data_IF_800623393338
#
_entry.id   IF_800623393338
#
_cell.length_a   1.000
_cell.length_b   1.000
_cell.length_c   1.000
_cell.angle_alpha   90.00
_cell.angle_beta   90.00
_cell.angle_gamma   90.00
#
_symmetry.space_group_name_H-M   'P 1'
#
loop_
_entity.id
_entity.type
_entity.pdbx_description
1 polymer ?
#
# COMPACT_ATOMS: atom_id res chain seq x y z
N UNK A 1 12.32 -11.39 1.66
CA UNK A 1 11.58 -10.20 0.70
C UNK A 1 12.70 -9.46 0.54
N UNK A 2 12.72 -9.22 -0.64
CA UNK A 2 13.98 -8.64 -1.41
C UNK A 2 14.11 -7.24 -1.33
N UNK A 3 14.63 -6.38 -0.12
CA UNK A 3 14.66 -4.99 -0.10
C UNK A 3 15.85 -4.49 -0.50
N UNK A 4 15.72 -2.85 -0.98
CA UNK A 4 16.90 -2.14 -0.77
C UNK A 4 17.39 -1.94 -0.19
N UNK A 5 19.27 -1.90 -0.09
CA UNK A 5 20.02 -1.64 1.28
C UNK A 5 19.56 -0.47 1.90
N UNK A 6 19.06 0.39 1.48
CA UNK A 6 18.69 1.76 1.68
C UNK A 6 17.32 2.06 2.75
N UNK A 7 16.56 1.19 2.63
CA UNK A 7 15.61 0.85 3.27
C UNK A 7 15.73 0.17 4.42
N UNK A 8 16.46 -1.00 4.30
CA UNK A 8 17.08 -1.59 5.61
C UNK A 8 18.12 -0.84 6.92
N UNK A 9 18.78 0.23 6.28
CA UNK A 9 19.87 1.20 6.88
C UNK A 9 18.94 2.12 7.64
N UNK A 10 17.68 2.44 6.58
CA UNK A 10 16.69 3.07 7.70
C UNK A 10 16.00 2.76 8.42
N UNK A 11 15.36 1.49 8.14
CA UNK A 11 15.29 0.50 9.45
C UNK A 11 15.73 -0.05 10.30
N UNK A 12 17.20 0.22 10.35
CA UNK A 12 17.92 0.12 11.69
C UNK A 12 18.04 0.76 12.47
N UNK A 13 18.11 2.47 11.80
CA UNK A 13 18.09 3.76 12.56
C UNK A 13 17.32 4.09 13.29
N UNK A 14 15.82 3.55 12.74
CA UNK A 14 14.27 3.64 13.39
C UNK A 14 14.48 2.99 14.31
N UNK A 15 14.97 1.70 14.66
CA UNK A 15 15.12 0.37 15.53
C UNK A 15 15.97 1.11 16.78
N UNK A 16 17.42 1.43 16.41
CA UNK A 16 18.29 1.80 17.20
C UNK A 16 17.53 3.08 18.04
N UNK A 17 16.82 4.34 17.05
CA UNK A 17 16.22 5.32 17.94
C UNK A 17 15.35 4.58 18.73
N UNK A 18 14.46 3.99 18.29
CA UNK A 18 13.01 3.36 19.24
C UNK A 18 14.08 2.96 20.43
N UNK A 19 14.76 1.98 20.55
CA UNK A 19 15.23 1.46 21.98
C UNK A 19 16.09 1.92 22.65
N UNK A 20 16.95 3.64 22.14
CA UNK A 20 17.75 4.38 22.77
C UNK A 20 16.52 5.40 23.85
N UNK A 21 15.56 5.43 23.28
CA UNK A 21 14.08 5.95 23.72
C UNK A 21 13.33 5.42 24.85
N UNK A 22 13.79 3.97 24.85
CA UNK A 22 12.95 3.10 25.60
C UNK A 22 11.52 2.67 25.00
N UNK A 23 11.04 3.38 23.68
CA UNK A 23 9.76 2.80 23.45
C UNK A 23 9.55 0.92 22.97
N UNK A 24 10.46 0.78 22.69
CA UNK A 24 10.07 -0.68 22.00
C UNK A 24 10.19 -1.44 23.49
N UNK A 25 10.26 -0.87 25.12
CA UNK A 25 10.17 -2.10 25.90
C UNK A 25 9.03 -2.74 25.59
N UNK A 26 9.30 -4.22 26.26
CA UNK A 26 8.19 -5.31 26.42
C UNK A 26 7.53 -5.61 25.40
N UNK A 27 8.06 -5.23 23.77
CA UNK A 27 7.53 -5.97 22.07
C UNK A 27 9.50 -6.90 21.61
N UNK A 28 8.88 -8.03 21.25
CA UNK A 28 9.66 -8.96 20.81
C UNK A 28 10.62 -7.85 19.72
N UNK A 29 11.72 -8.51 19.57
CA UNK A 29 12.80 -8.24 18.51
C UNK A 29 11.67 -7.95 17.00
N UNK A 30 11.26 -8.96 16.78
CA UNK A 30 10.42 -8.91 15.20
C UNK A 30 9.64 -8.18 15.21
N UNK A 31 8.70 -8.10 15.94
CA UNK A 31 7.72 -7.08 16.33
C UNK A 31 8.67 -5.45 15.98
N UNK A 32 9.97 -5.29 16.55
CA UNK A 32 10.67 -4.14 16.64
C UNK A 32 10.86 -3.88 15.02
N UNK A 33 11.55 -4.79 14.51
CA UNK A 33 11.96 -5.12 12.90
C UNK A 33 10.94 -5.17 11.41
N UNK A 34 9.41 -5.70 12.34
CA UNK A 34 8.21 -5.25 11.38
C UNK A 34 7.81 -3.92 11.06
N UNK A 35 7.88 -3.43 12.62
CA UNK A 35 7.54 -1.84 12.59
C UNK A 35 8.33 -0.89 11.87
N UNK A 36 9.42 -1.31 12.04
CA UNK A 36 11.02 0.11 11.40
C UNK A 36 10.86 0.17 10.38
N UNK A 37 10.77 -1.56 9.03
CA UNK A 37 11.31 -1.55 7.91
C UNK A 37 9.60 -1.25 7.14
N UNK A 38 8.28 -1.49 7.92
CA UNK A 38 7.13 -0.97 7.37
C UNK A 38 7.33 0.43 7.61
N UNK A 39 7.64 1.04 8.50
CA UNK A 39 7.93 2.78 8.74
C UNK A 39 9.02 3.01 7.63
N UNK A 40 10.03 2.50 7.18
CA UNK A 40 11.29 3.27 6.32
C UNK A 40 10.81 2.72 4.72
N UNK A 41 9.62 1.98 4.76
CA UNK A 41 8.75 1.43 3.70
C UNK A 41 7.90 2.40 3.23
N UNK A 42 7.44 3.20 4.23
CA UNK A 42 6.49 3.93 3.93
C UNK A 42 6.79 5.46 3.86
N UNK A 43 8.28 5.87 4.90
CA UNK A 43 8.97 6.99 4.29
C UNK A 43 9.59 6.78 2.68
N UNK A 44 9.68 5.83 1.97
CA UNK A 44 10.25 5.74 0.73
C UNK A 44 9.19 5.08 -0.11
N UNK A 45 7.94 5.58 0.06
CA UNK A 45 6.95 5.42 -0.49
C UNK A 45 7.09 4.00 -1.72
N UNK A 46 7.51 2.81 -0.86
CA UNK A 46 7.38 1.18 -1.27
C UNK A 46 6.41 0.84 -0.86
N UNK A 47 5.24 0.26 -1.90
CA UNK A 47 4.15 -0.23 -1.44
C UNK A 47 4.25 -1.61 -0.53
N UNK A 48 4.02 -1.45 0.84
CA UNK A 48 4.44 -2.62 1.61
C UNK A 48 2.84 -2.78 1.97
N UNK A 49 2.26 -3.87 2.09
CA UNK A 49 1.09 -4.07 2.87
C UNK A 49 1.00 -4.23 4.35
N UNK A 50 0.60 -3.97 5.06
CA UNK A 50 0.48 -4.32 6.42
C UNK A 50 0.41 -5.49 6.87
N UNK A 51 -0.20 -6.32 6.18
CA UNK A 51 -0.59 -7.46 6.49
C UNK A 51 0.37 -8.88 6.16
N UNK A 52 1.31 -8.51 4.74
CA UNK A 52 2.15 -8.99 4.64
C UNK A 52 3.48 -8.97 5.66
N UNK A 53 3.84 -7.56 6.25
CA UNK A 53 5.10 -7.36 6.82
C UNK A 53 4.80 -7.86 7.87
N UNK A 54 3.54 -8.14 8.63
CA UNK A 54 3.19 -9.09 10.01
C UNK A 54 3.59 -10.42 9.29
N UNK A 55 2.62 -10.81 8.48
CA UNK A 55 2.57 -12.57 7.79
C UNK A 55 4.37 -12.63 7.83
N UNK A 56 5.15 -12.10 7.48
CA UNK A 56 6.98 -12.64 7.01
C UNK A 56 7.37 -12.34 8.32
N UNK A 57 7.23 -11.91 9.51
CA UNK A 57 7.42 -11.93 10.90
C UNK A 57 7.30 -12.55 11.65
N UNK A 58 5.87 -13.44 11.92
CA UNK A 58 5.15 -14.20 12.44
C UNK A 58 4.73 -13.36 13.83
N UNK A 59 4.87 -11.71 13.72
CA UNK A 59 4.44 -11.14 14.68
C UNK A 59 2.73 -10.57 15.07
N UNK A 60 2.28 -10.05 16.16
CA UNK A 60 1.03 -10.04 16.55
C UNK A 60 0.86 -8.82 15.67
N UNK A 61 -0.12 -8.93 14.79
CA UNK A 61 -0.57 -7.47 14.30
C UNK A 61 -1.15 -6.41 15.40
N UNK A 62 -1.64 -6.57 16.69
CA UNK A 62 -2.04 -5.66 17.74
C UNK A 62 -1.14 -5.25 18.07
N UNK A 63 -0.24 -6.27 18.40
CA UNK A 63 1.68 -5.35 19.08
C UNK A 63 2.24 -4.86 18.03
N UNK A 64 2.26 -4.50 16.57
CA UNK A 64 2.69 -4.53 15.62
C UNK A 64 1.78 -3.29 15.19
N UNK A 65 0.73 -2.87 15.66
CA UNK A 65 0.08 -1.49 15.53
C UNK A 65 0.11 -0.53 16.60
N UNK A 66 0.48 -1.26 17.47
CA UNK A 66 0.33 -0.56 19.08
C UNK A 66 1.58 0.09 18.62
N UNK A 67 2.94 -0.49 18.60
CA UNK A 67 4.05 -0.36 18.33
C UNK A 67 4.30 0.96 17.45
N UNK A 68 3.91 0.20 16.42
CA UNK A 68 3.65 1.68 14.87
C UNK A 68 3.02 2.93 15.30
N UNK A 69 2.67 3.20 16.13
CA UNK A 69 1.90 4.48 16.95
C UNK A 69 2.45 5.04 17.46
N UNK A 70 2.89 4.00 18.79
CA UNK A 70 4.00 4.71 19.32
C UNK A 70 5.27 5.50 18.85
N UNK A 71 5.81 4.51 18.27
CA UNK A 71 7.31 5.04 17.68
C UNK A 71 6.85 6.14 16.30
N UNK A 72 5.53 6.39 15.54
CA UNK A 72 5.38 7.44 15.27
C UNK A 72 4.82 8.38 15.54
N UNK A 73 4.56 8.61 16.74
CA UNK A 73 3.96 9.69 17.82
C UNK A 73 5.65 10.24 18.37
N UNK A 74 6.21 9.26 19.01
CA UNK A 74 7.32 9.97 19.63
C UNK A 74 9.09 10.39 18.74
N UNK A 75 8.83 9.34 17.98
CA UNK A 75 9.76 9.85 16.78
C UNK A 75 9.28 11.17 16.09
N UNK A 76 7.86 11.55 16.35
CA UNK A 76 7.56 12.82 15.57
C UNK A 76 7.80 12.26 14.26
N UNK A 77 7.64 10.82 13.71
CA UNK A 77 7.64 10.63 11.87
C UNK A 77 6.15 11.01 11.06
N UNK A 78 6.78 12.01 9.99
CA UNK A 78 5.58 11.79 9.22
C UNK A 78 5.71 11.33 8.18
N UNK A 79 5.01 9.96 8.33
CA UNK A 79 5.32 8.97 6.95
C UNK A 79 4.39 9.30 5.83
N UNK A 80 4.70 9.70 4.37
CA UNK A 80 3.58 10.59 3.19
C UNK A 80 2.53 9.48 3.44
N UNK A 81 1.15 9.96 3.03
CA UNK A 81 -0.13 9.59 2.60
C UNK A 81 0.46 8.77 1.73
N UNK A 82 0.09 7.73 1.83
CA UNK A 82 0.11 6.30 0.51
C UNK A 82 -1.09 7.00 -0.53
N UNK A 83 0.02 6.35 -2.00
CA UNK A 83 -0.52 7.26 -3.14
C UNK A 83 -0.82 5.58 -3.83
N UNK A 84 -1.90 5.76 -3.98
CA UNK A 84 -2.70 4.56 -4.82
C UNK A 84 -1.64 4.20 -6.54
N UNK A 85 -1.65 5.43 -7.01
CA UNK A 85 -0.21 5.36 -8.06
C UNK A 85 1.27 4.57 -8.08
N UNK A 86 1.35 4.79 -6.77
CA UNK A 86 2.59 3.72 -6.02
C UNK A 86 2.20 2.05 -6.07
N UNK A 87 1.12 1.84 -5.64
CA UNK A 87 0.67 0.89 -5.56
C UNK A 87 0.01 0.21 -6.76
N UNK A 88 -0.20 1.24 -7.87
CA UNK A 88 0.00 0.42 -9.20
C UNK A 88 0.95 0.20 -9.98
N UNK A 89 1.69 1.33 -9.73
CA UNK A 89 2.91 0.77 -10.57
C UNK A 89 4.14 0.43 -10.09
N UNK A 90 4.28 0.28 -8.89
CA UNK A 90 5.77 -0.63 -8.24
C UNK A 90 4.98 -2.02 -7.51
N UNK A 91 3.88 -2.43 -7.64
CA UNK A 91 3.46 -3.69 -7.37
C UNK A 91 2.46 -4.49 -8.04
N UNK A 92 1.56 -3.60 -8.70
CA UNK A 92 0.06 -4.41 -9.21
C UNK A 92 0.79 -4.83 -10.79
N UNK A 93 1.26 -3.19 -11.47
CA UNK A 93 1.96 -3.38 -12.62
C UNK A 93 2.75 -4.78 -12.88
N UNK A 94 3.80 -4.50 -12.25
CA UNK A 94 5.31 -5.59 -12.26
C UNK A 94 4.48 -7.50 -12.18
N UNK A 95 3.78 -7.40 -11.06
CA UNK A 95 2.79 -8.41 -10.71
C UNK A 95 1.73 -9.42 -12.22
N UNK A 96 1.54 -7.96 -12.97
CA UNK A 96 0.35 -8.59 -13.99
C UNK A 96 0.76 -8.48 -15.42
N UNK A 97 2.12 -8.12 -15.50
CA UNK A 97 3.20 -7.75 -17.05
C UNK A 97 2.18 -7.04 -17.57
N UNK A 98 1.23 -6.01 -17.51
CA UNK A 98 0.73 -5.14 -18.09
C UNK A 98 1.31 -3.76 -19.00
N UNK A 99 0.70 -3.79 -20.24
CA UNK A 99 1.46 -2.75 -21.34
C UNK A 99 0.96 -1.21 -20.62
N UNK A 100 2.23 -0.30 -21.07
CA UNK A 100 2.55 0.99 -20.61
C UNK A 100 0.56 1.75 -20.79
N UNK A 101 0.15 1.30 -21.76
CA UNK A 101 -0.81 2.26 -22.03
C UNK A 101 -2.14 1.88 -21.29
N UNK A 102 -2.14 0.45 -20.64
CA UNK A 102 -3.22 0.64 -19.70
C UNK A 102 -2.54 0.61 -18.34
N UNK A 103 -1.30 0.91 -17.86
CA UNK A 103 -1.32 1.65 -16.76
C UNK A 103 -1.24 3.01 -16.73
N UNK A 104 -1.07 4.04 -18.51
CA UNK A 104 -1.35 5.68 -18.41
C UNK A 104 -2.52 5.45 -17.90
N UNK A 105 -3.61 4.90 -18.40
CA UNK A 105 -4.86 5.34 -18.48
C UNK A 105 -5.21 4.92 -17.14
N UNK A 106 -4.60 3.98 -16.50
CA UNK A 106 -5.23 3.58 -15.18
C UNK A 106 -4.82 4.44 -13.69
N UNK A 107 -3.59 5.42 -13.86
CA UNK A 107 -3.11 6.51 -13.23
C UNK A 107 -3.92 7.54 -13.68
N UNK A 108 -4.28 8.02 -14.96
CA UNK A 108 -5.43 9.27 -14.90
C UNK A 108 -6.44 9.28 -14.14
N UNK A 109 -6.93 7.81 -14.14
CA UNK A 109 -8.56 7.80 -13.76
C UNK A 109 -8.45 7.86 -12.25
N UNK A 110 -6.86 7.56 -11.44
CA UNK A 110 -6.45 7.53 -10.41
C UNK A 110 -6.70 9.15 -9.92
N UNK A 111 -5.77 9.61 -10.93
CA UNK A 111 -5.92 11.72 -10.84
C UNK A 111 -7.23 12.12 -10.82
N UNK A 112 -7.60 11.82 -12.12
CA UNK A 112 -8.85 12.46 -11.98
C UNK A 112 -10.14 11.86 -10.79
N UNK A 113 -9.74 10.93 -10.13
CA UNK A 113 -10.53 10.38 -9.00
C UNK A 113 -10.43 11.42 -7.54
N UNK A 114 -8.60 11.89 -7.47
CA UNK A 114 -8.20 12.19 -6.91
C UNK A 114 -8.54 13.64 -6.40
N UNK A 115 -8.60 14.24 -8.02
CA UNK A 115 -9.45 15.83 -8.22
C UNK A 115 -10.58 16.11 -7.45
N UNK A 116 -11.31 14.69 -7.45
CA UNK A 116 -13.16 15.20 -7.69
C UNK A 116 -13.08 14.29 -6.11
N UNK A 117 -12.18 14.18 -5.28
CA UNK A 117 -12.13 14.03 -3.95
C UNK A 117 -13.32 12.73 -3.48
N UNK A 118 -13.81 12.35 -4.69
CA UNK A 118 -13.80 10.88 -4.34
C UNK A 118 -13.10 9.60 -3.70
N UNK A 119 -11.78 9.86 -3.59
CA UNK A 119 -10.85 8.89 -2.71
C UNK A 119 -10.54 8.87 -1.32
N UNK A 120 -11.09 10.12 -1.03
CA UNK A 120 -11.33 10.38 0.56
C UNK A 120 -11.59 8.99 1.29
N UNK A 121 -10.92 9.05 2.23
CA UNK A 121 -10.79 7.55 3.43
C UNK A 121 -10.95 6.26 2.26
N UNK A 122 -10.61 5.87 1.25
CA UNK A 122 -10.77 4.71 0.69
C UNK A 122 -8.94 4.27 0.97
N UNK A 123 -8.92 2.39 0.68
CA UNK A 123 -7.94 1.91 0.55
C UNK A 123 -6.88 2.79 -0.86
N UNK A 124 -5.53 2.87 -0.74
CA UNK A 124 -5.42 3.68 -1.75
C UNK A 124 -4.55 1.78 -2.74
N UNK A 125 -4.75 0.92 -1.75
CA UNK A 125 -4.09 -0.19 -2.61
C UNK A 125 -5.55 -0.88 -3.52
N UNK A 126 -6.64 -0.95 -3.02
CA UNK A 126 -8.00 -0.73 -3.37
C UNK A 126 -8.52 0.22 -4.66
N UNK A 127 -8.02 1.57 -4.70
CA UNK A 127 -8.41 2.07 -5.32
C UNK A 127 -7.61 1.94 -7.21
N UNK A 128 -5.99 1.82 -5.98
CA UNK A 128 -4.76 1.28 -7.79
C UNK A 128 -5.79 -0.24 -8.46
N UNK A 129 -6.14 -1.13 -7.66
CA UNK A 129 -6.76 -2.52 -8.05
C UNK A 129 -8.07 -2.10 -9.11
N UNK A 130 -8.99 -1.64 -8.87
CA UNK A 130 -10.05 -0.63 -8.58
C UNK A 130 -10.03 -0.33 -9.96
N UNK A 131 -9.13 0.68 -10.30
CA UNK A 131 -8.35 1.58 -11.39
C UNK A 131 -8.09 0.93 -12.33
N UNK A 132 -6.94 0.01 -12.19
CA UNK A 132 -6.59 -1.19 -12.96
C UNK A 132 -7.63 -2.33 -13.56
N UNK A 133 -8.55 -2.43 -12.87
CA UNK A 133 -9.83 -3.31 -13.27
C UNK A 133 -10.80 -2.62 -14.49
N UNK A 134 -10.64 -1.56 -14.14
CA UNK A 134 -12.00 -0.41 -15.16
C UNK A 134 -11.16 -0.46 -16.55
N UNK A 135 -9.94 -0.08 -16.78
CA UNK A 135 -8.93 -0.34 -18.11
C UNK A 135 -9.24 -1.70 -18.73
N UNK A 136 -8.70 -2.22 -18.21
CA UNK A 136 -8.76 -3.38 -18.52
C UNK A 136 -10.45 -3.86 -19.16
N UNK A 137 -11.51 -3.98 -17.86
CA UNK A 137 -12.39 -4.17 -18.78
C UNK A 137 -12.74 -3.42 -20.31
N UNK A 138 -12.09 -2.15 -20.24
CA UNK A 138 -12.60 -1.22 -21.08
C UNK A 138 -12.05 -1.78 -22.49
N UNK A 139 -10.76 -2.01 -22.35
CA UNK A 139 -9.77 -2.95 -23.33
C UNK A 139 -10.13 -4.30 -23.51
N UNK A 140 -11.72 -5.04 -23.12
CA UNK A 140 -12.07 -6.22 -23.27
C UNK A 140 -10.60 -7.39 -23.20
N UNK A 141 -9.48 -6.93 -21.58
CA UNK A 141 -8.47 -7.70 -21.35
C UNK A 141 -9.67 -8.63 -20.36
N UNK A 142 -9.59 -10.18 -20.19
CA UNK A 142 -10.25 -10.76 -19.12
C UNK A 142 -9.22 -10.91 -17.98
N UNK A 143 -9.55 -10.33 -16.99
CA UNK A 143 -8.91 -10.36 -15.58
C UNK A 143 -10.16 -10.15 -14.88
N UNK A 144 -9.50 -11.58 -13.39
CA UNK A 144 -10.22 -11.32 -12.51
C UNK A 144 -10.30 -10.71 -11.53
N UNK A 145 -11.10 -10.03 -11.09
CA UNK A 145 -11.15 -8.81 -9.79
C UNK A 145 -10.76 -9.36 -8.81
N UNK A 146 -11.48 -10.58 -8.46
CA UNK A 146 -10.37 -11.80 -7.09
C UNK A 146 -9.01 -11.51 -7.41
N UNK A 147 -8.24 -11.99 -8.45
CA UNK A 147 -6.83 -11.89 -8.25
C UNK A 147 -6.66 -10.48 -8.33
N UNK A 148 -6.81 -9.50 -8.45
CA UNK A 148 -6.38 -7.62 -8.12
C UNK A 148 -6.82 -8.13 -6.87
N UNK A 149 -8.05 -7.82 -6.21
CA UNK A 149 -7.97 -7.70 -5.01
C UNK A 149 -6.96 -8.32 -3.88
N UNK A 150 -6.37 -9.93 -4.21
CA UNK A 150 -5.64 -10.12 -3.58
C UNK A 150 -4.33 -10.19 -3.68
N UNK A 151 -3.72 -9.18 -4.58
CA UNK A 151 -2.38 -8.84 -5.01
C UNK A 151 -2.62 -7.47 -4.42
N UNK A 152 -3.88 -6.89 -4.44
CA UNK A 152 -3.79 -5.63 -3.76
C UNK A 152 -3.94 -5.52 -1.65
N UNK A 153 -3.99 -7.19 -1.83
CA UNK A 153 -4.53 -7.69 -0.45
C UNK A 153 -6.00 -7.09 0.46
N UNK A 154 -6.40 -6.79 -0.49
CA UNK A 154 -7.87 -6.66 -0.10
C UNK A 154 -9.67 -7.74 -0.63
N UNK A 155 -10.57 -7.73 -0.10
CA UNK A 155 -11.50 -8.42 -0.78
C UNK A 155 -11.65 -7.89 -2.11
N UNK A 156 -12.84 -9.19 -3.02
CA UNK A 156 -13.36 -8.40 -4.19
C UNK A 156 -14.17 -7.25 -4.11
N UNK A 157 -15.42 -7.39 -2.67
CA UNK A 157 -16.27 -6.41 -2.60
C UNK A 157 -15.42 -5.17 -2.37
N UNK A 158 -14.37 -4.87 -1.56
CA UNK A 158 -14.09 -3.50 -1.30
C UNK A 158 -13.76 -2.88 -2.84
N UNK A 159 -12.73 -4.05 -3.60
CA UNK A 159 -12.61 -3.24 -4.96
C UNK A 159 -13.50 -3.12 -5.87
N UNK A 160 -14.55 -3.71 -5.58
CA UNK A 160 -16.16 -3.79 -6.32
C UNK A 160 -17.11 -2.15 -6.07
N UNK A 161 -16.97 -2.01 -4.80
CA UNK A 161 -17.26 -0.70 -3.83
C UNK A 161 -16.42 0.43 -4.23
N UNK A 162 -15.16 0.68 -4.99
CA UNK A 162 -14.36 1.44 -4.66
C UNK A 162 -14.45 1.65 -6.67
N UNK A 163 -14.51 0.48 -7.40
CA UNK A 163 -15.21 0.53 -8.82
C UNK A 163 -16.18 1.14 -9.33
N UNK A 164 -16.99 1.15 -8.40
CA UNK A 164 -18.76 1.62 -8.46
C UNK A 164 -18.46 3.11 -8.09
N UNK A 165 -17.79 3.68 -7.60
CA UNK A 165 -17.30 4.92 -7.58
C UNK A 165 -16.69 5.59 -8.44
N UNK A 166 -15.68 5.03 -8.96
CA UNK A 166 -15.01 5.88 -9.96
C UNK A 166 -15.31 5.26 -11.20
N UNK A 167 -16.44 4.27 -11.44
CA UNK A 167 -17.25 4.06 -13.13
C UNK A 167 -17.55 5.86 -13.53
N UNK A 168 -18.30 6.47 -12.94
CA UNK A 168 -18.85 7.65 -13.53
C UNK A 168 -17.88 8.40 -13.72
N UNK A 169 -16.82 8.27 -13.87
CA UNK A 169 -15.80 9.35 -13.85
C UNK A 169 -14.91 8.72 -15.18
N UNK A 170 -15.21 7.66 -15.75
CA UNK A 170 -14.71 7.43 -16.96
C UNK A 170 -16.42 7.38 -18.22
N UNK A 171 -16.04 8.31 -19.04
CA UNK A 171 -17.12 7.69 -20.29
C UNK A 171 -16.59 6.89 -20.90
N UNK A 172 -17.62 5.16 -20.69
CA UNK A 172 -17.11 4.27 -21.57
C UNK A 172 -18.52 4.79 -22.38
N UNK A 173 -18.84 5.47 -23.14
CA UNK A 173 -19.77 5.74 -24.43
C UNK A 173 -19.56 4.80 -25.54
#
# INVERSE_FOLDING_TARGET
MNLPVDIINNAKLIAEQAIVIRIAQGYKPEELATVSIYIACRRSRIPLLFKEAVRIAKASKARVKSLYRRIIQHLNLKPPVPDPSDYLIKRLAPMINIDNDVLTQAIEIINKAKTVGILHGKNPSAVAAAALYLVLIGKNKRVSMSKLARLAGVTSMTVKNILKSIMPLVNYT
#
